data_IF_708707498660
#
_entry.id   IF_708707498660
#
_cell.length_a   1.000
_cell.length_b   1.000
_cell.length_c   1.000
_cell.angle_alpha   90.00
_cell.angle_beta   90.00
_cell.angle_gamma   90.00
#
_symmetry.space_group_name_H-M   'P 1'
#
loop_
_entity.id
_entity.type
_entity.pdbx_description
1 polymer ?
#
# COMPACT_ATOMS: atom_id res chain seq x y z
N UNK A 1 -3.15 -26.28 -14.92
CA UNK A 1 -3.30 -26.95 -13.79
C UNK A 1 -3.85 -26.35 -12.08
N UNK A 2 -2.05 -25.60 -12.10
CA UNK A 2 -2.19 -24.82 -11.01
C UNK A 2 -3.20 -24.02 -10.34
N UNK A 3 -3.90 -22.97 -11.53
CA UNK A 3 -5.12 -22.04 -11.12
C UNK A 3 -6.33 -22.95 -11.18
N UNK A 4 -6.35 -24.15 -11.16
CA UNK A 4 -7.39 -25.23 -10.66
C UNK A 4 -7.33 -25.65 -9.48
N UNK A 5 -6.02 -25.94 -9.34
CA UNK A 5 -5.70 -26.54 -7.36
C UNK A 5 -6.03 -25.26 -6.87
N UNK A 6 -5.40 -24.09 -7.29
CA UNK A 6 -5.55 -22.86 -6.26
C UNK A 6 -7.69 -22.20 -6.08
N UNK A 7 -7.95 -22.49 -7.42
CA UNK A 7 -9.59 -22.25 -7.22
C UNK A 7 -10.40 -23.38 -6.72
N UNK A 8 -9.74 -24.37 -6.71
CA UNK A 8 -11.16 -25.67 -6.20
C UNK A 8 -10.43 -25.34 -4.21
N UNK A 9 -9.32 -24.99 -4.04
CA UNK A 9 -8.91 -24.99 -2.87
C UNK A 9 -10.05 -23.68 -1.88
N UNK A 10 -10.09 -22.47 -3.05
CA UNK A 10 -10.58 -21.57 -2.56
C UNK A 10 -12.06 -21.57 -2.46
N UNK A 11 -12.22 -22.13 -3.02
CA UNK A 11 -13.64 -22.67 -3.00
C UNK A 11 -14.63 -23.41 -1.97
N UNK A 12 -13.19 -24.86 -1.61
CA UNK A 12 -13.23 -25.63 -0.65
C UNK A 12 -13.42 -24.65 0.80
N UNK A 13 -12.67 -23.94 0.64
CA UNK A 13 -12.66 -23.02 2.00
C UNK A 13 -13.73 -22.07 2.26
N UNK A 14 -14.99 -21.70 1.58
CA UNK A 14 -15.75 -21.41 1.71
C UNK A 14 -16.78 -22.05 1.65
N UNK A 15 -17.06 -23.75 1.71
CA UNK A 15 -17.74 -24.90 1.73
C UNK A 15 -18.11 -25.36 3.47
N UNK A 16 -17.41 -24.78 4.50
CA UNK A 16 -18.20 -25.24 5.53
C UNK A 16 -17.15 -26.50 6.13
N UNK A 17 -16.05 -26.41 6.18
CA UNK A 17 -15.25 -27.01 6.01
C UNK A 17 -15.26 -27.32 8.39
N UNK A 18 -14.53 -28.53 8.53
CA UNK A 18 -14.41 -28.78 9.96
C UNK A 18 -12.73 -28.10 9.74
N UNK A 19 -12.67 -27.19 11.12
CA UNK A 19 -11.12 -26.83 11.25
C UNK A 19 -10.13 -27.42 10.74
N UNK A 20 -9.82 -28.26 10.85
CA UNK A 20 -9.09 -29.53 10.77
C UNK A 20 -8.83 -29.74 8.68
N UNK A 21 -9.96 -29.49 8.76
CA UNK A 21 -9.61 -29.45 7.13
C UNK A 21 -9.48 -28.17 6.26
N UNK A 22 -10.17 -27.57 7.04
CA UNK A 22 -9.91 -26.30 6.59
C UNK A 22 -7.93 -25.73 6.69
N UNK A 23 -7.88 -26.11 7.95
CA UNK A 23 -6.15 -25.98 7.61
C UNK A 23 -5.00 -26.71 6.55
N UNK A 24 -5.77 -27.86 6.18
CA UNK A 24 -5.18 -28.38 5.40
C UNK A 24 -5.46 -28.04 4.09
N UNK A 25 -6.66 -27.23 3.86
CA UNK A 25 -7.26 -26.96 2.73
C UNK A 25 -6.26 -25.17 2.27
N UNK A 26 -6.11 -24.43 3.62
CA UNK A 26 -5.72 -23.66 3.41
C UNK A 26 -3.75 -23.78 2.97
N UNK A 27 -3.23 -24.86 3.80
CA UNK A 27 -1.86 -24.88 3.58
C UNK A 27 -1.57 -25.55 1.81
N UNK A 28 -2.74 -26.55 1.34
CA UNK A 28 -2.49 -26.68 0.12
C UNK A 28 -2.76 -25.60 -0.96
N UNK A 29 -3.55 -24.63 -0.73
CA UNK A 29 -3.83 -22.97 -1.39
C UNK A 29 -2.62 -22.64 -1.28
N UNK A 30 -1.79 -22.30 -0.27
CA UNK A 30 -0.66 -21.01 0.06
C UNK A 30 0.65 -22.45 -0.73
N UNK A 31 0.79 -23.56 -0.61
CA UNK A 31 1.80 -23.68 -1.11
C UNK A 31 1.48 -24.24 -2.83
N UNK A 32 0.13 -24.16 -3.65
CA UNK A 32 -0.02 -23.70 -5.01
C UNK A 32 0.15 -22.33 -5.44
N UNK A 33 0.08 -21.39 -4.46
CA UNK A 33 0.16 -19.89 -4.92
C UNK A 33 1.97 -20.01 -4.45
N UNK A 34 2.59 -20.26 -4.10
CA UNK A 34 3.78 -20.78 -3.87
C UNK A 34 4.70 -20.94 -5.10
N UNK A 35 4.19 -22.21 -5.31
CA UNK A 35 4.93 -22.76 -6.36
C UNK A 35 4.08 -22.37 -8.13
N UNK A 36 3.29 -21.31 -7.88
CA UNK A 36 3.12 -20.38 -9.05
C UNK A 36 3.90 -19.56 -9.26
N UNK A 37 3.90 -18.99 -8.04
CA UNK A 37 5.30 -17.63 -8.28
C UNK A 37 7.01 -18.28 -8.52
N UNK A 38 7.51 -19.76 -8.23
CA UNK A 38 8.37 -19.60 -8.76
C UNK A 38 8.47 -20.17 -9.59
N UNK A 39 7.40 -20.47 -10.49
CA UNK A 39 6.93 -20.84 -12.00
C UNK A 39 7.18 -19.72 -12.82
N UNK A 40 6.72 -18.56 -12.31
CA UNK A 40 6.63 -17.03 -12.85
C UNK A 40 8.13 -16.80 -13.00
N UNK A 41 8.43 -16.63 -11.93
CA UNK A 41 10.08 -16.80 -11.42
C UNK A 41 11.03 -16.89 -12.39
N UNK A 42 10.59 -18.30 -13.39
CA UNK A 42 11.71 -18.84 -13.60
C UNK A 42 11.56 -18.94 -15.40
N UNK A 43 9.95 -18.65 -15.51
CA UNK A 43 9.42 -18.10 -16.88
C UNK A 43 9.87 -16.75 -17.30
N UNK A 44 10.26 -15.77 -16.20
CA UNK A 44 10.20 -14.50 -16.25
C UNK A 44 12.01 -14.39 -16.62
N UNK A 45 12.75 -15.40 -15.52
CA UNK A 45 14.45 -15.38 -15.64
C UNK A 45 14.64 -15.86 -16.95
N UNK A 46 13.96 -17.02 -17.55
CA UNK A 46 14.07 -17.75 -19.11
C UNK A 46 14.05 -16.44 -19.88
N UNK A 47 12.92 -15.94 -19.78
CA UNK A 47 12.47 -14.74 -20.94
C UNK A 47 13.73 -13.60 -20.87
N UNK A 48 14.30 -13.18 -19.74
CA UNK A 48 15.40 -12.17 -19.17
C UNK A 48 16.25 -12.89 -20.04
N UNK A 49 16.78 -13.56 -20.17
CA UNK A 49 18.11 -14.21 -20.46
C UNK A 49 17.90 -14.72 -21.95
N UNK A 50 16.99 -15.01 -22.52
CA UNK A 50 17.03 -15.23 -24.19
C UNK A 50 16.70 -13.78 -24.53
N UNK A 51 17.06 -12.24 -24.16
CA UNK A 51 16.51 -11.73 -24.78
C UNK A 51 15.11 -11.01 -25.59
N UNK A 52 14.10 -11.83 -24.86
CA UNK A 52 12.77 -11.82 -25.29
C UNK A 52 11.79 -11.09 -24.93
N UNK A 53 12.20 -10.62 -23.65
CA UNK A 53 11.47 -9.55 -22.70
C UNK A 53 11.49 -8.53 -23.11
N UNK A 54 9.94 -7.88 -23.45
CA UNK A 54 10.15 -6.68 -24.26
C UNK A 54 9.54 -5.51 -22.88
N UNK A 55 9.99 -4.20 -23.19
CA UNK A 55 9.66 -3.38 -22.05
C UNK A 55 8.39 -2.08 -22.98
N UNK A 56 7.11 -2.44 -22.23
CA UNK A 56 5.64 -1.77 -22.95
C UNK A 56 5.73 -0.07 -22.12
N UNK A 57 6.56 0.63 -22.64
CA UNK A 57 6.20 1.86 -22.32
C UNK A 57 4.73 2.40 -22.04
N UNK A 58 3.95 2.95 -21.59
CA UNK A 58 2.17 3.35 -21.46
C UNK A 58 2.38 4.71 -20.28
N UNK A 59 1.31 5.17 -20.96
CA UNK A 59 0.92 6.38 -20.01
C UNK A 59 0.26 5.55 -18.42
N UNK A 60 0.43 6.30 -17.76
CA UNK A 60 0.16 5.64 -16.22
C UNK A 60 0.24 6.79 -15.01
N UNK A 61 -0.52 6.37 -14.28
CA UNK A 61 -0.51 7.02 -12.61
C UNK A 61 0.22 6.54 -11.67
N UNK A 62 1.38 7.06 -11.06
CA UNK A 62 2.06 6.81 -10.52
C UNK A 62 1.14 5.96 -8.98
N UNK A 63 0.18 7.01 -7.96
CA UNK A 63 -0.65 6.33 -7.07
C UNK A 63 -1.62 4.93 -7.26
N UNK A 64 -1.79 4.66 -8.57
CA UNK A 64 -2.62 3.31 -8.56
C UNK A 64 -1.28 2.27 -8.94
N UNK A 65 -0.23 2.42 -9.79
CA UNK A 65 1.24 1.59 -9.08
C UNK A 65 1.00 1.20 -7.88
N UNK A 66 1.51 2.31 -7.08
CA UNK A 66 1.44 1.92 -5.61
C UNK A 66 0.84 1.86 -4.45
N UNK A 67 -0.69 1.76 -5.18
CA UNK A 67 -1.68 1.64 -4.41
C UNK A 67 -1.94 -0.04 -5.04
N UNK A 68 -1.84 -0.46 -6.04
CA UNK A 68 -1.89 -2.20 -6.70
C UNK A 68 -0.75 -2.94 -5.83
N UNK A 69 0.55 -1.96 -5.64
CA UNK A 69 1.80 -2.72 -4.88
C UNK A 69 1.07 -2.71 -3.19
N UNK A 70 0.65 -1.97 -2.61
CA UNK A 70 0.44 -1.99 -1.23
C UNK A 70 -1.25 -2.31 -0.94
N UNK A 71 -1.76 -2.85 -2.14
CA UNK A 71 -3.01 -3.89 -1.96
C UNK A 71 -2.37 -5.30 -1.72
N UNK A 72 -1.19 -5.75 -2.48
CA UNK A 72 -0.72 -7.32 -2.59
C UNK A 72 -0.16 -7.39 -1.14
N UNK A 73 0.79 -6.37 -0.70
CA UNK A 73 1.15 -6.44 0.25
C UNK A 73 0.74 -6.34 1.58
N UNK A 74 -0.10 -5.31 1.84
CA UNK A 74 -0.85 -4.64 3.25
C UNK A 74 -1.27 -5.92 4.29
N UNK A 75 -1.90 -6.61 3.26
CA UNK A 75 -2.68 -7.99 4.61
C UNK A 75 -1.25 -8.88 4.82
N UNK A 76 -0.22 -9.05 4.48
CA UNK A 76 0.93 -9.55 4.93
C UNK A 76 1.38 -9.16 6.02
N UNK A 77 1.70 -7.62 5.67
CA UNK A 77 2.60 -6.84 6.92
C UNK A 77 1.51 -6.79 8.04
N UNK A 78 0.09 -6.08 7.67
CA UNK A 78 -0.87 -6.15 8.74
C UNK A 78 -0.97 -7.49 9.65
N UNK A 79 -0.60 -8.61 9.17
CA UNK A 79 -0.97 -10.15 9.44
C UNK A 79 0.15 -10.07 10.41
N UNK A 80 1.93 -9.36 10.30
CA UNK A 80 2.79 -9.08 11.02
C UNK A 80 2.77 -8.44 12.10
N UNK A 81 1.70 -7.28 12.42
CA UNK A 81 2.13 -6.37 12.91
C UNK A 81 2.70 -5.23 12.36
N UNK A 82 3.29 -5.61 11.53
CA UNK A 82 4.49 -4.53 10.64
C UNK A 82 3.32 -3.04 9.99
N UNK A 83 3.57 -1.96 10.07
CA UNK A 83 3.45 -0.51 9.56
C UNK A 83 3.72 -0.32 8.14
N UNK A 84 3.43 -0.56 7.46
CA UNK A 84 3.28 0.18 5.96
C UNK A 84 3.22 1.37 5.50
N UNK A 85 4.40 2.24 5.13
CA UNK A 85 4.43 3.68 4.75
C UNK A 85 4.24 3.80 3.66
N UNK A 86 4.04 4.83 2.82
CA UNK A 86 4.42 5.49 1.51
C UNK A 86 4.71 6.69 1.37
N UNK A 87 5.89 6.82 1.34
CA UNK A 87 6.64 8.33 1.28
C UNK A 87 7.07 8.65 0.02
N UNK A 88 6.29 9.29 -0.99
CA UNK A 88 6.45 9.89 -2.77
C UNK A 88 6.59 11.65 -2.10
N UNK A 89 7.86 11.82 -2.75
CA UNK A 89 7.98 13.56 -2.92
C UNK A 89 7.05 14.26 -3.58
N UNK A 90 6.70 15.65 -3.00
CA UNK A 90 6.28 16.11 -4.17
C UNK A 90 6.61 17.11 -5.06
N UNK A 91 8.11 16.55 -6.04
CA UNK A 91 8.74 16.74 -7.10
C UNK A 91 8.45 15.93 -8.17
N UNK A 92 7.80 14.68 -7.34
CA UNK A 92 7.80 13.19 -8.40
C UNK A 92 6.36 13.62 -9.11
N UNK A 93 6.76 13.62 -10.44
CA UNK A 93 5.60 13.77 -11.22
C UNK A 93 4.38 12.33 -11.03
N UNK A 94 2.96 13.24 -10.99
CA UNK A 94 2.50 11.94 -10.97
C UNK A 94 1.81 10.93 -11.81
N UNK A 95 1.99 11.71 -13.26
CA UNK A 95 1.67 11.49 -14.81
C UNK A 95 2.86 11.21 -15.03
N UNK A 96 3.35 9.85 -15.44
CA UNK A 96 4.34 8.84 -16.20
C UNK A 96 4.23 8.17 -17.54
N UNK A 97 5.58 7.75 -17.93
CA UNK A 97 5.16 7.32 -19.36
C UNK A 97 6.39 5.93 -19.33
N UNK A 98 6.23 4.62 -19.06
CA UNK A 98 7.17 3.92 -18.59
C UNK A 98 6.54 2.16 -18.22
N UNK A 99 6.92 1.51 -18.16
CA UNK A 99 5.99 -0.01 -17.83
C UNK A 99 6.09 -0.11 -16.65
N UNK A 100 4.53 0.40 -16.36
CA UNK A 100 4.01 -0.22 -14.72
C UNK A 100 4.15 -1.48 -13.79
N UNK A 101 3.81 -2.36 -14.98
CA UNK A 101 3.67 -3.31 -14.66
C UNK A 101 5.38 -3.90 -14.12
N UNK A 102 6.37 -3.63 -14.48
CA UNK A 102 7.51 -4.24 -14.26
C UNK A 102 7.87 -3.23 -13.00
N UNK A 103 7.67 -1.70 -12.97
CA UNK A 103 7.78 -0.96 -11.51
C UNK A 103 7.10 -2.20 -10.14
N UNK A 104 6.23 -2.18 -10.91
CA UNK A 104 5.11 -2.66 -9.86
C UNK A 104 5.64 -4.01 -8.94
N UNK A 105 5.95 -5.34 -10.34
CA UNK A 105 7.04 -6.26 -10.06
C UNK A 105 8.01 -6.59 -8.74
N UNK A 106 8.90 -5.05 -9.51
CA UNK A 106 10.12 -4.98 -8.63
C UNK A 106 9.89 -4.89 -6.88
N UNK A 107 9.14 -3.62 -6.83
CA UNK A 107 8.46 -3.30 -5.76
C UNK A 107 7.78 -4.33 -5.07
N UNK A 108 6.55 -4.91 -5.25
CA UNK A 108 6.37 -6.43 -4.59
C UNK A 108 7.25 -7.21 -4.40
N UNK A 109 8.48 -7.20 -4.94
CA UNK A 109 9.42 -8.60 -4.59
C UNK A 109 10.29 -7.72 -3.54
N UNK A 110 10.72 -6.20 -3.53
CA UNK A 110 11.64 -5.77 -2.51
C UNK A 110 10.40 -5.55 -1.05
N UNK A 111 8.93 -5.68 -1.15
CA UNK A 111 8.04 -5.50 0.10
C UNK A 111 8.15 -6.56 0.48
N UNK A 112 7.84 -7.70 -0.48
CA UNK A 112 7.62 -8.86 0.43
C UNK A 112 8.77 -9.61 0.94
N UNK A 113 10.01 -9.15 0.28
CA UNK A 113 11.43 -9.36 1.35
C UNK A 113 11.48 -8.84 2.37
N UNK A 114 11.34 -7.25 2.34
CA UNK A 114 11.25 -6.28 3.65
C UNK A 114 10.01 -7.17 4.65
N UNK A 115 9.06 -7.39 4.39
CA UNK A 115 7.90 -8.42 5.69
C UNK A 115 8.43 -9.16 5.66
N UNK A 116 9.14 -10.58 5.19
CA UNK A 116 9.85 -11.46 5.11
C UNK A 116 10.80 -11.49 6.28
N UNK A 117 11.41 -10.43 6.77
CA UNK A 117 12.78 -9.97 7.17
C UNK A 117 12.54 -9.07 8.74
N UNK A 118 11.31 -8.48 8.67
CA UNK A 118 11.24 -7.82 9.36
C UNK A 118 9.94 -8.35 10.54
N UNK A 119 10.58 -8.50 11.69
CA UNK A 119 9.80 -9.01 12.71
C UNK A 119 8.60 -7.88 13.32
N UNK A 120 9.75 -6.76 13.67
CA UNK A 120 8.44 -5.86 14.46
C UNK A 120 8.75 -4.25 13.88
N UNK A 121 8.05 -3.25 13.74
CA UNK A 121 8.03 -1.75 13.41
C UNK A 121 8.15 -1.68 11.95
N UNK A 122 8.39 -0.58 11.04
CA UNK A 122 7.74 -0.47 9.60
C UNK A 122 8.28 -0.78 8.44
N UNK A 123 7.36 -0.59 7.37
CA UNK A 123 8.76 -0.43 6.01
C UNK A 123 7.78 0.49 5.45
N UNK A 124 8.72 1.06 4.74
CA UNK A 124 8.74 2.43 4.07
C UNK A 124 9.05 1.92 2.43
N UNK A 125 8.09 2.71 1.63
CA UNK A 125 8.04 2.67 0.38
C UNK A 125 8.05 4.06 -0.38
N UNK A 126 9.51 4.30 -1.16
CA UNK A 126 9.75 5.87 -1.27
C UNK A 126 9.88 6.06 -2.16
N UNK A 127 9.74 7.34 -2.84
CA UNK A 127 9.53 7.32 -4.02
C UNK A 127 10.29 8.88 -4.35
N UNK A 128 11.36 9.29 -5.12
CA UNK A 128 12.28 10.48 -4.95
C UNK A 128 12.91 10.84 -6.71
N UNK A 129 12.42 12.03 -6.90
CA UNK A 129 13.50 12.30 -8.19
C UNK A 129 14.87 12.27 -7.85
N UNK A 130 15.92 11.86 -8.86
CA UNK A 130 16.85 11.77 -8.57
C UNK A 130 17.47 12.37 -9.81
N UNK A 131 17.16 12.88 -10.36
CA UNK A 131 17.47 13.47 -11.75
C UNK A 131 16.16 14.28 -12.87
N UNK A 132 16.21 15.73 -13.18
CA UNK A 132 15.05 15.87 -14.35
C UNK A 132 15.97 16.41 -15.35
N UNK A 133 15.90 16.30 -16.67
CA UNK A 133 15.97 16.86 -17.64
C UNK A 133 14.88 17.32 -18.73
N UNK A 134 14.42 18.03 -18.44
CA UNK A 134 13.17 18.30 -19.58
C UNK A 134 11.89 17.51 -18.93
N UNK A 135 11.45 16.52 -20.35
CA UNK A 135 10.60 15.78 -19.99
C UNK A 135 10.32 14.34 -19.45
N UNK A 136 12.18 14.37 -18.91
CA UNK A 136 12.62 13.07 -18.84
C UNK A 136 12.92 13.14 -17.56
N UNK A 137 12.93 11.98 -16.32
CA UNK A 137 12.84 11.90 -15.03
C UNK A 137 13.29 10.79 -14.69
N UNK A 138 14.30 10.91 -14.06
CA UNK A 138 15.24 9.54 -13.26
C UNK A 138 14.34 9.53 -11.88
N UNK A 139 13.50 8.80 -11.78
CA UNK A 139 12.92 7.84 -10.35
C UNK A 139 14.22 7.20 -9.68
N UNK A 140 14.05 7.71 -8.24
CA UNK A 140 14.66 6.55 -7.54
C UNK A 140 13.39 5.91 -6.91
N UNK A 141 13.59 4.13 -6.40
CA UNK A 141 12.07 3.75 -5.61
C UNK A 141 12.97 3.13 -4.67
N UNK A 142 12.63 3.18 -3.46
CA UNK A 142 13.72 2.58 -2.20
C UNK A 142 12.36 2.16 -1.66
N UNK A 143 12.55 0.46 -1.28
CA UNK A 143 11.87 -0.05 0.22
C UNK A 143 12.65 -0.49 1.18
N UNK A 144 12.35 0.27 2.41
CA UNK A 144 12.97 -0.25 3.66
C UNK A 144 12.24 -0.36 4.62
N UNK A 145 13.80 -1.18 5.64
CA UNK A 145 12.65 -1.84 6.59
C UNK A 145 13.76 -1.77 7.29
N UNK A 146 12.80 -1.87 8.61
CA UNK A 146 13.30 -1.98 9.76
C UNK A 146 14.23 -3.24 10.84
N UNK A 147 14.20 -4.15 9.71
CA UNK A 147 14.29 -5.98 10.14
C UNK A 147 15.93 -5.89 10.47
N UNK A 148 16.25 -7.46 10.30
CA UNK A 148 17.79 -8.09 10.59
C UNK A 148 18.89 -7.56 10.04
N UNK A 149 18.58 -6.44 8.57
CA UNK A 149 19.99 -5.94 8.38
C UNK A 149 20.78 -6.87 7.66
N UNK A 150 21.57 -6.80 6.67
CA UNK A 150 22.63 -7.16 5.88
C UNK A 150 23.90 -7.61 6.32
N UNK A 151 24.82 -8.49 6.40
CA UNK A 151 26.18 -8.06 6.49
C UNK A 151 27.09 -7.39 4.85
N UNK A 152 28.36 -6.96 5.24
CA UNK A 152 28.84 -6.28 3.75
C UNK A 152 28.99 -7.64 2.94
N UNK A 153 29.27 -9.16 3.28
CA UNK A 153 29.45 -9.96 2.88
C UNK A 153 28.31 -10.78 1.58
N UNK A 154 27.14 -10.38 2.35
CA UNK A 154 25.57 -10.68 2.34
C UNK A 154 25.55 -9.91 0.85
N UNK A 155 25.62 -8.70 1.33
CA UNK A 155 24.89 -7.38 0.22
C UNK A 155 25.85 -7.98 -1.04
N UNK A 156 27.41 -7.82 -1.08
CA UNK A 156 28.11 -7.82 -2.48
C UNK A 156 27.41 -9.37 -3.56
N UNK A 157 26.94 -10.17 -2.66
CA UNK A 157 26.19 -11.56 -3.83
C UNK A 157 24.93 -11.69 -3.85
N UNK A 158 24.36 -10.24 -3.27
CA UNK A 158 22.44 -10.59 -3.02
C UNK A 158 21.88 -10.31 -4.77
N UNK A 159 22.23 -9.58 -5.75
CA UNK A 159 22.18 -9.56 -6.46
C UNK A 159 22.30 -11.11 -8.26
N UNK A 160 22.92 -11.77 -7.11
CA UNK A 160 23.27 -12.87 -8.17
C UNK A 160 22.26 -14.33 -8.27
N UNK A 161 22.26 -14.49 -9.49
CA UNK A 161 21.09 -15.41 -9.59
C UNK A 161 21.62 -16.98 -9.09
N UNK A 162 20.36 -17.72 -8.47
CA UNK A 162 20.62 -18.45 -7.25
C UNK A 162 21.20 -18.58 -6.20
N UNK A 163 21.29 -17.24 -5.72
CA UNK A 163 22.65 -17.16 -4.37
C UNK A 163 21.27 -16.45 -3.09
N UNK A 164 21.53 -17.24 -2.20
CA UNK A 164 20.71 -17.08 -0.88
C UNK A 164 21.71 -16.62 0.59
N UNK A 165 21.32 -15.62 1.09
CA UNK A 165 22.07 -14.71 2.19
C UNK A 165 22.49 -15.41 2.94
N UNK A 166 21.59 -16.96 3.59
CA UNK A 166 22.22 -18.03 4.24
C UNK A 166 21.67 -19.06 4.33
N UNK A 167 22.22 -20.48 4.77
CA UNK A 167 21.52 -21.88 4.42
C UNK A 167 21.00 -22.03 5.71
N UNK A 168 21.08 -21.25 6.75
CA UNK A 168 20.36 -20.93 7.96
C UNK A 168 19.22 -20.37 8.39
N UNK A 169 18.96 -19.25 7.28
CA UNK A 169 17.58 -18.72 7.20
C UNK A 169 17.00 -19.22 6.38
N UNK A 170 17.28 -20.11 5.41
CA UNK A 170 16.64 -20.96 3.99
C UNK A 170 15.57 -21.98 5.00
N UNK A 171 15.79 -22.85 6.01
CA UNK A 171 15.14 -23.64 6.70
C UNK A 171 13.66 -22.84 7.49
N UNK A 172 14.08 -21.33 7.31
CA UNK A 172 12.84 -20.84 8.37
C UNK A 172 12.16 -19.86 7.43
N UNK A 173 12.71 -19.26 6.49
CA UNK A 173 11.92 -18.15 5.00
C UNK A 173 12.18 -18.73 4.27
N UNK A 174 12.25 -19.58 3.29
CA UNK A 174 11.89 -20.29 2.06
C UNK A 174 12.47 -18.95 0.85
N UNK A 175 13.35 -19.69 -0.34
CA UNK A 175 12.80 -18.53 -1.21
C UNK A 175 13.73 -19.32 -2.42
N UNK A 176 13.34 -18.67 -3.80
CA UNK A 176 13.98 -19.22 -4.91
C UNK A 176 15.45 -18.93 -5.35
N UNK A 177 15.28 -17.95 -4.62
CA UNK A 177 16.93 -16.72 -4.84
C UNK A 177 16.94 -16.09 -6.12
N UNK A 178 16.02 -16.53 -6.83
CA UNK A 178 15.89 -15.97 -8.38
C UNK A 178 15.12 -14.11 -8.08
N UNK A 179 14.31 -13.51 -7.38
CA UNK A 179 13.91 -12.59 -7.06
C UNK A 179 14.62 -11.56 -7.41
N UNK A 180 15.38 -11.14 -6.67
CA UNK A 180 16.71 -10.00 -7.06
C UNK A 180 17.15 -9.82 -8.03
N UNK A 181 17.80 -11.03 -8.24
CA UNK A 181 18.36 -10.99 -10.03
C UNK A 181 17.28 -10.59 -11.22
N UNK A 182 15.61 -11.17 -10.84
CA UNK A 182 14.44 -10.22 -11.70
C UNK A 182 14.95 -9.42 -11.82
N UNK A 183 14.77 -8.18 -10.50
CA UNK A 183 14.62 -6.82 -10.26
C UNK A 183 15.73 -6.40 -10.94
N UNK A 184 17.25 -6.70 -10.58
CA UNK A 184 18.39 -6.20 -11.14
C UNK A 184 18.22 -5.96 -12.84
N UNK A 185 17.67 -7.40 -13.43
CA UNK A 185 17.58 -7.01 -14.81
C UNK A 185 16.72 -7.01 -15.21
N UNK A 186 15.40 -6.62 -14.40
CA UNK A 186 14.49 -5.95 -15.20
C UNK A 186 14.67 -4.14 -14.97
N UNK A 187 15.23 -3.59 -13.99
CA UNK A 187 15.61 -2.41 -14.05
C UNK A 187 16.92 -1.75 -15.16
N UNK A 188 17.66 -2.85 -15.15
CA UNK A 188 18.65 -2.54 -16.23
C UNK A 188 18.06 -2.85 -17.71
N UNK A 189 17.01 -3.84 -18.32
CA UNK A 189 16.11 -3.56 -19.28
C UNK A 189 15.36 -2.25 -19.56
N UNK A 190 15.12 -1.14 -18.32
CA UNK A 190 14.64 -0.54 -18.27
C UNK A 190 15.15 0.86 -18.16
N UNK A 191 16.73 0.69 -18.64
CA UNK A 191 17.77 1.52 -18.71
C UNK A 191 18.26 2.40 -16.75
N UNK A 192 17.69 1.58 -16.00
CA UNK A 192 17.96 2.03 -14.67
C UNK A 192 18.83 0.77 -13.88
N UNK A 193 19.15 1.13 -12.61
CA UNK A 193 19.89 0.44 -11.98
C UNK A 193 19.85 0.10 -10.56
N UNK A 194 19.80 -0.81 -9.79
CA UNK A 194 19.76 -1.89 -8.34
C UNK A 194 20.73 -1.42 -7.42
N UNK A 195 20.33 -1.23 -6.06
CA UNK A 195 21.08 -1.45 -5.39
C UNK A 195 20.43 -1.54 -3.44
N UNK A 196 21.72 -2.03 -2.79
CA UNK A 196 20.99 -2.23 -1.31
C UNK A 196 22.37 -1.12 -0.41
N UNK A 197 21.50 -0.77 0.73
CA UNK A 197 22.50 -0.12 1.94
C UNK A 197 21.63 -0.69 3.00
N UNK A 198 22.61 -1.38 4.14
CA UNK A 198 22.09 -1.93 5.20
C UNK A 198 23.30 -2.43 5.92
N UNK A 199 22.77 -2.31 7.34
CA UNK A 199 23.23 -2.66 8.37
C UNK A 199 23.03 -3.51 9.35
N UNK A 200 23.94 -4.43 9.49
CA UNK A 200 23.10 -5.92 10.56
C UNK A 200 22.70 -4.86 11.80
N UNK A 201 21.65 -5.54 12.05
CA UNK A 201 20.83 -5.23 12.85
C UNK A 201 19.80 -3.69 13.24
N UNK A 202 20.15 -3.01 11.79
CA UNK A 202 19.03 -1.70 11.95
C UNK A 202 18.51 -2.02 10.55
N UNK A 203 18.12 -2.81 9.75
CA UNK A 203 17.35 -2.71 8.70
C UNK A 203 18.15 -3.12 7.17
N UNK A 204 17.90 -2.66 6.45
CA UNK A 204 17.89 -2.23 4.76
C UNK A 204 16.98 -1.92 4.08
N UNK A 205 17.83 -1.13 2.97
CA UNK A 205 16.86 0.16 1.74
C UNK A 205 17.30 -0.44 0.78
N UNK A 206 16.45 -1.29 -0.25
CA UNK A 206 16.78 -1.82 -1.29
C UNK A 206 16.26 -0.66 -2.41
N UNK A 207 17.00 -0.43 -2.72
CA UNK A 207 16.40 0.32 -3.92
C UNK A 207 16.71 0.43 -5.99
N UNK A 208 16.04 0.96 -6.38
CA UNK A 208 16.20 0.93 -8.11
C UNK A 208 16.08 2.37 -8.83
N UNK A 209 16.56 2.51 -9.50
CA UNK A 209 15.95 3.97 -10.37
C UNK A 209 15.38 3.28 -12.03
N UNK A 210 14.76 4.01 -12.54
CA UNK A 210 13.93 3.95 -13.86
C UNK A 210 13.92 5.50 -14.40
N UNK A 211 14.75 5.56 -15.86
CA UNK A 211 14.45 6.66 -16.73
C UNK A 211 13.13 6.69 -17.39
N UNK A 212 11.92 7.69 -16.56
CA UNK A 212 10.44 7.72 -17.27
C UNK A 212 10.56 8.94 -17.91
N UNK A 213 9.38 9.17 -18.48
CA UNK A 213 8.70 10.41 -19.32
C UNK A 213 7.64 11.21 -18.32
N UNK A 214 7.61 11.95 -18.32
CA UNK A 214 6.22 12.86 -17.84
C UNK A 214 5.44 12.44 -18.88
N UNK A 215 4.26 12.57 -18.06
CA UNK A 215 3.01 12.23 -18.68
C UNK A 215 2.28 13.37 -18.34
N UNK A 216 1.22 13.79 -18.89
CA UNK A 216 0.13 14.52 -19.04
C UNK A 216 0.35 15.17 -17.79
N UNK A 217 0.36 16.82 -17.77
CA UNK A 217 0.07 17.59 -16.19
C UNK A 217 -1.29 16.97 -15.81
N UNK A 218 -1.29 16.72 -14.27
CA UNK A 218 -2.02 16.40 -13.27
C UNK A 218 -2.64 17.79 -12.59
N UNK A 219 -4.23 17.92 -12.40
CA UNK A 219 -4.54 19.25 -11.54
C UNK A 219 -3.51 18.96 -10.43
N UNK A 220 -2.81 20.39 -10.11
CA UNK A 220 -2.24 20.22 -8.56
C UNK A 220 -3.69 19.93 -7.57
N UNK A 221 -3.11 19.32 -6.49
CA UNK A 221 -3.56 18.98 -5.37
C UNK A 221 -4.00 19.95 -4.33
N UNK A 222 -4.26 21.29 -4.68
CA UNK A 222 -4.89 22.67 -4.11
C UNK A 222 -6.10 22.93 -3.38
N UNK A 223 -6.11 22.96 -2.43
CA UNK A 223 -7.55 23.34 -1.96
C UNK A 223 -7.90 24.77 -2.42
N UNK A 224 -9.24 25.03 -1.85
CA UNK A 224 -9.50 26.43 -2.56
C UNK A 224 -8.87 27.22 -1.62
N UNK A 225 -9.40 28.75 -2.36
CA UNK A 225 -8.40 29.68 -1.58
C UNK A 225 -8.42 30.02 -0.35
N UNK A 226 -9.57 29.92 0.24
CA UNK A 226 -10.37 29.86 1.79
C UNK A 226 -9.92 28.83 2.57
N UNK A 227 -9.82 27.63 2.40
CA UNK A 227 -9.08 26.70 2.85
C UNK A 227 -7.62 26.53 2.93
N UNK A 228 -7.05 27.27 2.76
CA UNK A 228 -5.36 27.28 2.28
C UNK A 228 -4.93 28.06 3.57
N UNK A 229 -3.81 27.12 4.30
CA UNK A 229 -3.40 28.07 5.81
C UNK A 229 -4.47 27.73 6.74
N UNK A 230 -5.31 26.49 6.53
CA UNK A 230 -5.97 25.87 7.59
C UNK A 230 -4.96 25.61 8.65
N UNK A 231 -5.17 25.40 9.45
CA UNK A 231 -4.01 24.75 11.00
C UNK A 231 -4.36 23.16 11.10
N UNK A 232 -3.49 22.19 11.08
CA UNK A 232 -3.81 20.62 11.25
C UNK A 232 -2.76 20.27 12.37
N UNK A 233 -3.45 19.36 12.94
CA UNK A 233 -2.65 18.64 14.06
C UNK A 233 -2.94 16.86 13.63
N UNK A 234 -1.11 16.50 13.20
CA UNK A 234 -1.15 15.50 13.26
C UNK A 234 -0.40 14.26 14.44
N UNK A 235 -1.40 13.54 14.79
CA UNK A 235 -1.33 12.80 15.74
C UNK A 235 -1.04 11.87 15.13
N UNK A 236 0.32 10.79 15.55
CA UNK A 236 0.55 9.59 15.56
C UNK A 236 2.44 9.34 15.71
N UNK A 237 2.41 7.92 16.98
CA UNK A 237 3.07 7.36 18.00
C UNK A 237 4.71 7.21 17.06
N UNK A 238 4.05 6.61 15.19
CA UNK A 238 5.32 6.80 14.49
C UNK A 238 5.63 7.62 13.66
N UNK A 239 6.60 8.62 14.43
CA UNK A 239 7.59 9.63 13.67
C UNK A 239 7.80 9.87 12.20
N UNK A 240 7.98 8.31 11.59
CA UNK A 240 7.92 8.35 10.29
C UNK A 240 6.94 8.60 9.76
N UNK A 241 6.11 8.00 10.12
CA UNK A 241 4.61 8.20 9.53
C UNK A 241 3.98 9.56 9.58
N UNK A 242 3.97 10.33 11.24
CA UNK A 242 3.97 11.83 11.23
C UNK A 242 4.40 12.78 10.03
N UNK A 243 5.72 12.57 9.92
CA UNK A 243 6.62 13.49 9.20
C UNK A 243 5.53 13.28 7.79
N UNK A 244 5.44 12.04 7.24
CA UNK A 244 4.92 11.68 6.12
C UNK A 244 3.77 12.26 5.46
N UNK A 245 2.55 12.31 6.36
CA UNK A 245 1.93 12.44 6.42
C UNK A 245 1.53 14.25 7.02
N UNK A 246 2.98 14.61 7.51
CA UNK A 246 2.56 16.10 7.68
C UNK A 246 3.30 16.79 6.37
N UNK A 247 4.40 16.66 5.61
CA UNK A 247 4.88 16.84 4.66
C UNK A 247 3.75 16.52 3.19
N UNK A 248 3.05 16.01 2.95
CA UNK A 248 1.76 15.73 2.34
C UNK A 248 0.85 16.76 2.55
N UNK A 249 0.62 16.63 3.96
CA UNK A 249 -0.76 18.11 3.87
C UNK A 249 0.19 19.65 3.75
N UNK A 250 1.42 19.65 4.12
CA UNK A 250 2.18 20.88 4.05
C UNK A 250 2.00 21.09 2.52
N UNK A 251 2.15 19.91 1.68
CA UNK A 251 1.69 20.28 0.19
C UNK A 251 1.28 20.63 -0.69
N UNK A 252 -0.06 20.32 0.20
CA UNK A 252 -1.45 20.79 -0.22
C UNK A 252 -1.97 22.43 0.54
N UNK A 253 -0.35 22.93 1.07
CA UNK A 253 -0.79 24.69 1.67
C UNK A 253 -1.55 24.42 3.23
N UNK A 254 -1.50 23.21 4.11
CA UNK A 254 -2.01 23.57 5.04
C UNK A 254 -0.79 23.85 6.20
N UNK A 255 -1.20 24.33 7.26
CA UNK A 255 0.07 24.69 8.17
C UNK A 255 -0.02 23.61 9.29
N UNK A 256 0.51 22.60 9.30
CA UNK A 256 1.08 21.25 10.04
C UNK A 256 1.62 21.70 11.43
N UNK A 257 1.34 20.80 12.58
CA UNK A 257 1.88 20.72 13.75
C UNK A 257 2.25 19.36 13.85
N UNK A 258 3.22 18.23 14.44
CA UNK A 258 3.23 16.97 14.70
C UNK A 258 3.12 17.10 16.17
N UNK A 259 2.36 15.95 16.76
CA UNK A 259 2.53 15.57 18.33
C UNK A 259 2.62 14.00 17.95
N UNK A 260 3.20 13.38 19.36
CA UNK A 260 3.29 11.59 19.10
C UNK A 260 2.87 11.29 20.20
N UNK A 261 1.83 11.22 20.81
CA UNK A 261 0.88 11.17 21.60
C UNK A 261 -0.38 11.65 22.11
N UNK A 262 -1.85 11.52 22.25
CA UNK A 262 -3.06 11.88 22.73
C UNK A 262 -2.95 12.81 24.01
N UNK A 263 -1.65 12.43 24.49
CA UNK A 263 -1.93 13.68 25.91
C UNK A 263 -1.21 14.81 25.40
N UNK A 264 -0.11 14.95 24.36
CA UNK A 264 0.50 15.62 23.41
C UNK A 264 -0.60 16.80 23.06
N UNK A 265 -1.58 15.81 22.26
CA UNK A 265 -2.46 16.25 21.21
C UNK A 265 -3.44 17.26 22.17
N UNK A 266 -4.14 16.91 23.38
CA UNK A 266 -4.94 17.69 23.49
C UNK A 266 -3.95 18.62 24.69
N UNK A 267 -3.29 18.77 24.75
CA UNK A 267 -2.32 20.10 25.46
C UNK A 267 -1.90 20.70 24.45
N UNK A 268 -1.31 20.52 23.25
CA UNK A 268 -1.35 21.36 22.11
C UNK A 268 -2.58 22.14 21.44
N UNK A 269 -3.77 21.50 21.26
CA UNK A 269 -5.18 22.03 20.72
C UNK A 269 -5.28 22.93 21.86
N UNK A 270 -5.72 22.87 23.41
CA UNK A 270 -5.94 23.61 24.65
C UNK A 270 -4.83 24.94 24.51
N UNK A 271 -3.39 24.62 24.08
CA UNK A 271 -2.49 25.73 24.27
C UNK A 271 -3.02 26.75 23.02
N UNK A 272 -2.96 26.27 21.41
CA UNK A 272 -3.33 26.81 20.26
C UNK A 272 -4.71 27.77 20.74
N UNK A 273 -5.95 27.13 21.37
CA UNK A 273 -6.67 27.87 21.69
C UNK A 273 -6.61 29.17 22.79
N UNK A 274 -5.85 28.58 23.50
CA UNK A 274 -5.44 29.96 24.51
C UNK A 274 -4.84 30.52 24.51
N UNK A 275 -3.94 30.63 22.65
CA UNK A 275 -3.66 31.59 22.23
C UNK A 275 -4.32 32.24 21.05
N UNK A 276 -5.38 31.78 20.61
CA UNK A 276 -6.23 32.33 19.89
C UNK A 276 -5.90 32.08 18.05
N UNK A 277 -5.64 30.81 18.55
CA UNK A 277 -5.19 29.86 16.92
C UNK A 277 -5.48 28.91 17.04
N UNK A 278 -6.39 28.18 16.89
CA UNK A 278 -6.92 26.62 16.90
C UNK A 278 -6.74 25.90 16.11
N UNK A 279 -7.04 24.83 16.17
CA UNK A 279 -6.54 23.90 14.91
C UNK A 279 -7.90 24.05 14.34
N UNK A 280 -8.25 23.78 12.98
CA UNK A 280 -9.01 23.33 12.07
C UNK A 280 -8.89 22.00 12.15
N UNK A 281 -8.40 21.06 11.41
CA UNK A 281 -8.74 19.91 12.02
C UNK A 281 -7.37 19.12 12.37
N UNK A 282 -7.50 17.71 13.11
CA UNK A 282 -6.73 16.75 13.74
C UNK A 282 -6.78 15.69 12.78
N UNK A 283 -5.56 15.00 12.10
CA UNK A 283 -5.23 13.93 11.91
C UNK A 283 -4.81 13.33 13.13
N UNK A 284 -5.66 12.01 13.35
CA UNK A 284 -4.95 10.91 14.59
C UNK A 284 -5.15 9.29 14.13
N UNK A 285 -3.61 8.79 14.65
CA UNK A 285 -4.23 7.97 14.13
C UNK A 285 -4.56 6.76 15.31
N UNK A 286 -5.29 5.53 14.96
CA UNK A 286 -5.90 5.00 15.80
C UNK A 286 -5.40 4.54 16.65
N UNK A 287 -4.04 3.51 16.55
CA UNK A 287 -3.03 2.76 17.02
C UNK A 287 -1.67 3.54 18.04
N UNK A 288 -2.43 4.27 19.26
CA UNK A 288 -1.52 4.80 20.05
C UNK A 288 -1.39 4.18 21.59
N UNK A 289 0.10 3.89 22.08
CA UNK A 289 0.29 3.72 22.91
C UNK A 289 -0.46 4.73 24.31
N UNK A 290 -1.43 3.70 25.13
CA UNK A 290 -1.80 4.53 25.86
C UNK A 290 -3.23 5.11 26.09
N UNK A 291 -3.11 5.63 24.91
CA UNK A 291 -4.44 6.36 24.56
C UNK A 291 -4.96 6.34 22.91
N UNK A 292 -5.79 5.21 22.96
CA UNK A 292 -6.22 5.36 20.75
C UNK A 292 -6.53 6.48 20.40
N UNK A 293 -6.96 6.56 19.33
CA UNK A 293 -7.25 7.33 18.29
C UNK A 293 -9.03 7.47 18.75
N UNK A 294 -9.45 6.62 18.80
CA UNK A 294 -11.31 6.79 19.25
C UNK A 294 -11.19 7.62 20.91
N UNK A 295 -10.32 7.19 21.56
CA UNK A 295 -10.67 7.68 22.86
C UNK A 295 -9.89 9.40 22.81
N UNK A 296 -9.15 9.70 22.23
CA UNK A 296 -8.36 11.21 21.84
C UNK A 296 -9.72 11.73 21.24
N UNK A 297 -10.28 11.23 20.19
CA UNK A 297 -11.98 12.04 19.36
C UNK A 297 -12.92 12.31 19.79
N UNK A 298 -13.05 11.29 21.23
CA UNK A 298 -13.87 11.80 22.71
C UNK A 298 -13.63 12.52 23.14
N UNK A 299 -11.94 12.75 23.80
CA UNK A 299 -11.88 13.53 24.69
C UNK A 299 -11.54 14.73 23.93
N UNK A 300 -11.72 15.33 22.80
CA UNK A 300 -11.41 16.25 21.74
C UNK A 300 -12.81 16.60 21.84
N UNK A 301 -13.74 16.23 21.72
CA UNK A 301 -14.97 16.43 21.82
C UNK A 301 -16.11 17.14 22.91
N UNK A 302 -15.43 16.60 24.46
CA UNK A 302 -15.59 16.64 25.88
C UNK A 302 -14.65 18.26 26.13
N UNK A 303 -13.79 18.49 25.17
CA UNK A 303 -12.68 20.00 25.50
C UNK A 303 -14.09 20.88 25.57
N UNK A 304 -13.35 21.88 26.69
CA UNK A 304 -14.05 23.36 26.16
C UNK A 304 -13.42 24.39 25.32
N UNK A 305 -13.34 23.96 23.87
CA UNK A 305 -13.17 24.98 22.97
C UNK A 305 -13.89 25.71 22.56
N UNK A 306 -13.27 27.34 21.50
CA UNK A 306 -14.00 27.85 21.15
C UNK A 306 -14.54 27.07 19.62
N UNK A 307 -14.36 26.25 18.99
CA UNK A 307 -14.73 25.78 18.24
C UNK A 307 -13.98 24.38 18.14
N UNK A 308 -14.74 23.28 17.81
CA UNK A 308 -13.67 22.11 17.71
C UNK A 308 -13.23 21.88 16.54
N UNK A 309 -12.13 21.29 16.38
CA UNK A 309 -11.53 20.72 15.37
C UNK A 309 -12.55 19.65 14.33
N UNK A 310 -12.36 19.54 13.34
CA UNK A 310 -12.59 18.47 11.87
C UNK A 310 -11.80 17.23 12.36
N UNK A 311 -12.17 16.40 12.44
CA UNK A 311 -11.24 14.76 12.88
C UNK A 311 -11.17 13.84 11.49
N UNK A 312 -10.26 13.58 11.20
CA UNK A 312 -9.74 12.13 10.38
C UNK A 312 -9.22 11.43 11.26
N UNK A 313 -9.33 10.39 10.90
CA UNK A 313 -8.74 9.20 11.48
C UNK A 313 -7.94 8.35 10.78
N UNK A 314 -6.94 7.92 11.18
CA UNK A 314 -6.07 7.12 10.22
C UNK A 314 -5.66 5.68 10.84
N UNK A 315 -5.69 4.59 9.99
CA UNK A 315 -5.91 3.54 10.43
C UNK A 315 -4.97 2.47 9.78
N UNK A 316 -4.23 0.80 9.96
CA UNK A 316 -4.08 -0.18 9.33
C UNK A 316 -5.04 -0.84 8.92
N UNK A 317 -6.64 -0.98 10.17
CA UNK A 317 -7.18 -2.00 9.71
C UNK A 317 -8.84 -1.16 9.32
N UNK A 318 -9.34 -1.39 8.28
CA UNK A 318 -10.33 -0.85 7.87
C UNK A 318 -11.41 -2.22 8.32
N UNK A 319 -11.71 -2.21 9.58
CA UNK A 319 -12.97 -3.12 9.99
C UNK A 319 -13.77 -2.31 10.39
N UNK A 320 -15.16 -2.66 9.78
CA UNK A 320 -16.49 -2.50 10.23
C UNK A 320 -16.70 -1.82 10.95
N UNK A 321 -16.44 -2.87 12.47
CA UNK A 321 -16.79 -2.37 13.93
C UNK A 321 -15.47 -0.85 14.33
N UNK A 322 -14.74 -0.74 13.93
CA UNK A 322 -13.83 0.33 13.35
C UNK A 322 -14.44 1.47 13.42
N UNK A 323 -15.09 1.70 11.95
CA UNK A 323 -15.88 2.60 11.34
C UNK A 323 -16.52 3.18 11.98
N UNK A 324 -17.50 1.92 12.52
CA UNK A 324 -18.89 2.18 13.52
C UNK A 324 -18.39 3.23 14.78
N UNK A 325 -17.72 2.49 15.09
CA UNK A 325 -17.19 3.22 16.40
C UNK A 325 -16.58 4.74 16.81
N UNK A 326 -15.86 4.54 15.24
CA UNK A 326 -15.48 6.11 15.08
C UNK A 326 -16.40 6.97 14.71
N UNK A 327 -17.25 6.93 13.87
CA UNK A 327 -18.50 7.93 13.87
C UNK A 327 -19.23 8.17 15.19
N UNK A 328 -19.29 7.54 15.92
CA UNK A 328 -20.11 7.63 17.81
C UNK A 328 -19.20 8.46 18.50
N UNK A 329 -18.00 8.40 17.65
CA UNK A 329 -16.97 9.56 18.70
C UNK A 329 -16.80 10.61 18.52
N UNK A 330 -17.12 11.24 17.13
CA UNK A 330 -17.00 12.32 16.01
C UNK A 330 -16.53 12.16 15.55
N UNK A 331 -15.77 11.45 14.58
CA UNK A 331 -14.74 11.37 13.54
C UNK A 331 -15.39 11.23 12.44
N UNK A 332 -15.10 12.10 11.98
CA UNK A 332 -16.10 12.47 10.43
C UNK A 332 -15.83 11.41 8.99
N UNK A 333 -14.37 10.80 9.22
CA UNK A 333 -14.03 10.28 8.09
C UNK A 333 -12.31 9.44 9.01
N UNK A 334 -12.67 8.46 8.10
CA UNK A 334 -11.60 7.30 8.53
C UNK A 334 -11.11 6.86 7.33
N UNK A 335 -9.36 6.99 7.23
CA UNK A 335 -8.22 6.49 6.23
C UNK A 335 -7.84 4.99 6.55
N UNK A 336 -7.27 4.57 5.69
CA UNK A 336 -6.58 3.39 5.91
C UNK A 336 -5.14 3.72 5.41
N UNK A 337 -3.84 3.39 6.41
CA UNK A 337 -3.22 2.94 5.82
C UNK A 337 -2.43 2.27 4.74
N UNK A 338 -1.15 2.81 3.78
CA UNK A 338 -0.92 3.75 3.82
C UNK A 338 -2.10 4.95 2.67
N UNK A 339 -1.88 5.75 3.32
CA UNK A 339 -2.79 7.47 2.89
C UNK A 339 -1.89 7.19 1.12
N UNK A 340 -2.40 7.42 0.19
CA UNK A 340 -1.69 8.44 -0.90
C UNK A 340 -2.53 10.01 -0.74
N UNK A 341 -2.14 10.70 -1.35
CA UNK A 341 -2.07 12.35 -1.61
C UNK A 341 -3.15 12.60 -2.20
N UNK A 342 -4.33 11.68 -2.97
CA UNK A 342 -4.68 11.93 -3.58
C UNK A 342 -6.18 11.82 -2.83
N UNK A 343 -6.05 10.52 -2.18
CA UNK A 343 -6.94 9.93 -1.45
C UNK A 343 -7.42 10.67 0.34
N UNK A 344 -6.18 11.42 0.41
CA UNK A 344 -5.92 12.64 1.96
C UNK A 344 -7.17 14.01 1.46
N UNK A 345 -6.58 14.43 -0.21
CA UNK A 345 -6.80 15.68 -0.45
C UNK A 345 -8.68 15.28 -0.71
N UNK A 346 -9.45 14.25 -1.57
CA UNK A 346 -10.39 14.45 -1.33
C UNK A 346 -11.35 14.23 -0.42
N UNK A 347 -11.22 13.01 0.87
CA UNK A 347 -11.11 13.40 2.23
C UNK A 347 -11.31 14.26 2.83
N UNK A 348 -10.05 15.77 3.01
CA UNK A 348 -10.42 16.83 3.66
C UNK A 348 -11.12 17.88 2.92
N UNK A 349 -11.32 17.40 1.49
CA UNK A 349 -12.32 18.24 0.64
C UNK A 349 -13.68 17.99 1.07
N UNK A 350 -14.30 16.87 1.65
CA UNK A 350 -15.55 16.51 2.06
C UNK A 350 -15.84 17.13 3.47
N UNK A 351 -14.58 16.28 4.25
CA UNK A 351 -14.97 16.80 5.55
C UNK A 351 -14.91 18.44 5.73
N UNK A 352 -14.32 19.35 5.07
CA UNK A 352 -14.06 20.75 4.95
C UNK A 352 -15.25 21.63 4.68
N UNK A 353 -16.09 20.50 3.78
CA UNK A 353 -17.41 21.46 3.03
C UNK A 353 -17.57 21.70 2.05
N UNK A 354 -16.28 21.65 0.92
CA UNK A 354 -16.55 21.70 -0.57
C UNK A 354 -16.86 20.81 -1.21
N UNK A 355 -17.36 19.51 -0.87
CA UNK A 355 -17.58 18.38 -1.74
C UNK A 355 -19.02 18.30 -1.77
N UNK A 356 -19.25 19.40 -2.51
CA UNK A 356 -20.58 19.38 -3.80
C UNK A 356 -20.38 19.04 -5.02
N UNK A 357 -20.24 17.09 -5.22
CA UNK A 357 -20.47 16.41 -6.36
C UNK A 357 -19.11 15.96 -6.98
N UNK A 358 -18.44 15.24 -6.18
CA UNK A 358 -17.62 14.18 -6.76
C UNK A 358 -18.12 13.03 -6.44
N UNK A 359 -18.10 12.36 -7.34
CA UNK A 359 -18.82 10.68 -7.21
C UNK A 359 -17.87 9.65 -6.26
N UNK A 360 -18.36 9.60 -5.19
CA UNK A 360 -18.03 8.43 -4.27
C UNK A 360 -16.45 7.76 -5.04
N UNK A 361 -15.76 7.46 -4.75
CA UNK A 361 -14.31 6.61 -5.37
C UNK A 361 -15.20 5.34 -5.55
N UNK A 362 -14.96 4.37 -7.10
CA UNK A 362 -15.73 3.14 -6.97
C UNK A 362 -15.27 1.92 -5.35
N UNK A 363 -14.04 2.67 -5.32
CA UNK A 363 -12.96 1.58 -4.29
C UNK A 363 -13.48 1.12 -3.28
N UNK A 364 -14.18 2.16 -2.45
CA UNK A 364 -14.89 1.78 -1.09
C UNK A 364 -16.29 1.57 -1.31
N UNK A 365 -16.76 1.06 -2.59
CA UNK A 365 -18.03 0.30 -2.71
C UNK A 365 -17.59 -1.20 -3.43
N UNK A 366 -16.53 -1.65 -4.06
CA UNK A 366 -15.95 -2.66 -4.58
C UNK A 366 -15.93 -3.85 -3.15
N UNK A 367 -15.94 -3.44 -1.57
CA UNK A 367 -16.09 -4.40 -0.91
C UNK A 367 -17.58 -5.01 -0.45
N UNK A 368 -18.19 -4.46 -1.10
CA UNK A 368 -20.01 -4.50 -0.97
C UNK A 368 -20.36 -5.55 -2.39
N UNK A 369 -21.05 -6.53 -2.01
CA UNK A 369 -21.43 -7.07 -3.71
C UNK A 369 -22.38 -6.29 -4.62
N UNK A 370 -21.25 -6.33 -5.45
CA UNK A 370 -21.93 -5.27 -6.70
C UNK A 370 -23.38 -5.09 -7.09
N UNK A 371 -24.34 -4.98 -6.72
CA UNK A 371 -25.74 -4.67 -7.20
C UNK A 371 -26.04 -5.13 -8.44
N UNK A 372 -25.39 -4.42 -9.53
CA UNK A 372 -24.92 -4.25 -10.34
C UNK A 372 -24.90 -5.38 -11.51
N UNK A 373 -24.25 -6.29 -11.01
CA UNK A 373 -24.04 -7.72 -11.35
C UNK A 373 -24.76 -8.78 -11.31
N UNK A 374 -25.67 -8.41 -10.25
CA UNK A 374 -26.79 -9.82 -9.93
C UNK A 374 -27.70 -9.48 -11.13
N UNK A 375 -27.88 -11.00 -11.74
CA UNK A 375 -28.64 -11.35 -12.83
C UNK A 375 -28.11 -11.09 -14.12
N UNK A 376 -27.04 -10.58 -13.78
CA UNK A 376 -26.19 -10.59 -15.37
C UNK A 376 -26.02 -12.14 -16.29
N UNK A 377 -26.20 -11.78 -17.54
CA UNK A 377 -26.22 -12.96 -18.14
C UNK A 377 -24.18 -12.96 -19.01
N UNK A 378 -23.65 -13.97 -18.30
CA UNK A 378 -21.94 -14.16 -19.02
C UNK A 378 -21.89 -15.22 -19.65
N UNK A 379 -21.21 -15.26 -20.81
CA UNK A 379 -20.62 -16.45 -21.67
C UNK A 379 -19.17 -16.89 -21.14
N UNK A 380 -18.86 -17.57 -20.72
CA UNK A 380 -17.73 -18.67 -20.54
C UNK A 380 -17.20 -19.24 -21.23
N UNK A 381 -16.39 -18.82 -21.93
CA UNK A 381 -15.66 -19.71 -23.01
C UNK A 381 -14.36 -20.38 -22.54
N UNK A 382 -13.82 -21.33 -22.02
CA UNK A 382 -12.97 -21.94 -21.71
C UNK A 382 -12.99 -23.19 -22.60
N UNK A 383 -11.60 -23.62 -22.58
CA UNK A 383 -11.24 -25.22 -23.18
C UNK A 383 -11.30 -26.35 -22.11
N UNK A 384 -10.82 -25.94 -20.83
CA UNK A 384 -10.62 -26.65 -19.77
C UNK A 384 -11.56 -26.77 -18.98
N UNK A 385 -12.16 -28.21 -18.40
CA UNK A 385 -13.29 -28.46 -18.27
C UNK A 385 -13.41 -28.35 -16.12
N UNK A 386 -12.15 -28.38 -15.59
CA UNK A 386 -12.07 -27.57 -14.24
C UNK A 386 -11.51 -26.08 -14.37
N UNK A 387 -10.89 -25.89 -15.03
CA UNK A 387 -11.23 -23.88 -14.84
C UNK A 387 -12.45 -23.74 -15.60
N UNK A 388 -13.53 -24.09 -16.38
CA UNK A 388 -14.97 -23.80 -16.34
C UNK A 388 -15.54 -23.88 -15.05
N UNK A 389 -15.06 -25.18 -14.54
CA UNK A 389 -15.85 -25.27 -13.62
C UNK A 389 -15.49 -24.15 -11.88
N UNK A 390 -14.27 -23.68 -12.15
CA UNK A 390 -14.20 -22.93 -11.28
C UNK A 390 -14.46 -21.38 -11.52
N UNK A 391 -14.52 -21.28 -12.42
CA UNK A 391 -14.57 -19.72 -12.94
C UNK A 391 -16.31 -19.44 -12.97
N UNK A 392 -17.13 -20.96 -13.18
CA UNK A 392 -18.53 -20.99 -13.30
C UNK A 392 -19.29 -21.11 -11.54
N UNK A 393 -18.89 -21.42 -10.94
CA UNK A 393 -18.93 -21.21 -9.65
C UNK A 393 -18.68 -19.82 -8.87
N UNK A 394 -17.13 -19.34 -9.06
CA UNK A 394 -16.82 -17.63 -8.73
C UNK A 394 -18.09 -16.87 -9.23
N UNK A 395 -18.53 -16.79 -10.59
CA UNK A 395 -19.27 -15.97 -10.64
C UNK A 395 -20.90 -16.02 -10.57
N UNK A 396 -20.78 -17.66 -10.46
CA UNK A 396 -22.45 -17.72 -9.81
C UNK A 396 -22.71 -17.10 -8.37
N UNK A 397 -21.25 -17.33 -7.43
CA UNK A 397 -21.11 -16.40 -5.81
C UNK A 397 -21.64 -15.11 -6.13
N UNK A 398 -20.98 -14.75 -6.96
CA UNK A 398 -21.10 -13.06 -7.25
C UNK A 398 -22.57 -12.64 -7.84
N UNK A 399 -23.62 -14.09 -8.25
CA UNK A 399 -24.84 -13.33 -8.75
C UNK A 399 -25.17 -13.31 -10.44
N UNK A 400 -24.07 -13.98 -10.90
CA UNK A 400 -23.94 -13.92 -12.14
C UNK A 400 -24.73 -14.81 -12.26
N UNK A 401 -25.66 -14.92 -13.99
CA UNK A 401 -25.89 -15.86 -14.64
C UNK A 401 -25.01 -16.45 -15.47
N UNK A 402 -24.29 -17.42 -15.73
CA UNK A 402 -23.08 -18.38 -16.37
C UNK A 402 -23.77 -19.32 -17.62
N UNK A 403 -23.95 -18.95 -18.61
CA UNK A 403 -23.33 -20.08 -19.39
C UNK A 403 -21.90 -20.32 -20.35
N UNK A 404 -21.93 -21.76 -20.60
CA UNK A 404 -20.67 -22.43 -20.79
C UNK A 404 -20.52 -22.82 -22.09
N UNK A 405 -19.57 -22.14 -22.64
CA UNK A 405 -19.31 -22.82 -24.33
C UNK A 405 -18.06 -23.55 -24.79
#
# INVERSE_FOLDING_TARGET
PMNAIIGMSHLALKSGLTPRQHDYVNKIQQAGQHLMGVINDILDFSRVEAGKLRIDPRPFVLDQVLGGVIDVVNHKASAQGLELICDVAPDVPPNLVGDALRIGQILINYANNAIKFTEQGDIGIVVRVQEQQGDRVLLRFEVRDTGIGLSADQMERLFQSFQQADTSTTRRYGGTGLGLAICKSLAELMGGEVGVRSQLGQGSTFWFTVPLLRGAPARALLPAPDLRGLRVLVVDDNQHAAIVLAEMLQSMSFEVQQVHSGAEALAALQQAAAQGKPFDLVVLDWQMPGMDGLELGRRIGELDLPQLPHRVMVTAFGREDVLRSAQRQGIEEVLIKPVSASVMFDTLMQVLGEGQGADADPRMAAAQACPALQGARVLLVEDNELNQQVARELLQEAGVQVDVA
#
